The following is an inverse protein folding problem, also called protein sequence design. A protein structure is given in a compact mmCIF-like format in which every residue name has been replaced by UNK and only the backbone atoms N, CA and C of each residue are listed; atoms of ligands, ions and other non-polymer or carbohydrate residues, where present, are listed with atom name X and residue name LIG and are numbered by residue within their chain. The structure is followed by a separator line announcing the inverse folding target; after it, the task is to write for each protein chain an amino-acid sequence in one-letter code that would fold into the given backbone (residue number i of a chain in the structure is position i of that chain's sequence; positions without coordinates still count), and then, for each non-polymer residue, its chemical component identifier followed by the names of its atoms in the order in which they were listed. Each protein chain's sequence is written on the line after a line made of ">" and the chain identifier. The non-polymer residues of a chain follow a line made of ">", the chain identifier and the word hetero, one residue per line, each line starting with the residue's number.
data_IF_414880858601
#
_entry.id   IF_414880858601
#
_cell.length_a   1.000
_cell.length_b   1.000
_cell.length_c   1.000
_cell.angle_alpha   90.00
_cell.angle_beta   90.00
_cell.angle_gamma   90.00
#
_symmetry.space_group_name_H-M   'P 1'
#
loop_
_entity.id
_entity.type
_entity.pdbx_description
1 polymer ?
#
# COMPACT_ATOMS: atom_id res chain seq x y z
N UNK A 1 -68.10 -37.79 -1.28
CA UNK A 1 -68.30 -37.32 -2.85
C UNK A 1 -67.71 -36.12 -3.38
N UNK A 2 -66.26 -35.86 -3.30
CA UNK A 2 -66.15 -34.87 -4.49
C UNK A 2 -64.62 -34.78 -4.27
N UNK A 3 -63.52 -34.87 -4.97
CA UNK A 3 -61.93 -34.82 -5.37
C UNK A 3 -61.85 -33.67 -5.40
N UNK A 4 -60.83 -33.09 -4.22
CA UNK A 4 -60.06 -32.06 -5.12
C UNK A 4 -58.16 -32.58 -5.10
N UNK A 5 -58.37 -32.06 -6.43
CA UNK A 5 -57.17 -32.84 -7.38
C UNK A 5 -55.36 -32.10 -6.36
N UNK A 6 -54.82 -32.34 -7.14
CA UNK A 6 -53.33 -32.83 -6.58
C UNK A 6 -52.45 -31.47 -6.31
N UNK A 7 -52.37 -31.32 -5.90
CA UNK A 7 -50.97 -30.03 -5.52
C UNK A 7 -49.09 -29.94 -6.25
N UNK A 8 -49.22 -29.55 -7.14
CA UNK A 8 -48.07 -29.67 -8.25
C UNK A 8 -47.25 -28.73 -7.13
N UNK A 9 -46.47 -28.70 -6.17
CA UNK A 9 -45.38 -28.99 -5.70
C UNK A 9 -44.19 -28.11 -7.37
N UNK A 10 -44.23 -26.35 -7.05
CA UNK A 10 -43.36 -25.99 -7.91
C UNK A 10 -42.53 -25.16 -6.81
N UNK A 11 -41.28 -25.75 -6.95
CA UNK A 11 -40.19 -25.27 -6.16
C UNK A 11 -39.57 -24.17 -6.87
N UNK A 12 -39.73 -22.73 -6.81
CA UNK A 12 -39.45 -22.20 -7.13
C UNK A 12 -37.60 -21.21 -6.30
N UNK A 13 -36.80 -21.96 -5.98
CA UNK A 13 -35.68 -21.44 -5.87
C UNK A 13 -35.45 -20.09 -6.34
N UNK A 14 -35.71 -18.64 -5.57
CA UNK A 14 -35.39 -17.31 -6.17
C UNK A 14 -33.96 -17.31 -5.20
N UNK A 15 -33.28 -17.24 -6.21
CA UNK A 15 -31.67 -17.22 -5.69
C UNK A 15 -31.46 -15.45 -5.62
N UNK A 16 -31.92 -15.25 -3.90
CA UNK A 16 -31.94 -13.46 -3.76
C UNK A 16 -30.44 -13.35 -3.49
N UNK A 17 -29.46 -12.61 -5.00
CA UNK A 17 -28.31 -12.42 -4.45
C UNK A 17 -28.76 -10.93 -3.78
N UNK A 18 -27.97 -10.96 -2.64
CA UNK A 18 -27.97 -9.83 -1.91
C UNK A 18 -26.81 -8.68 -2.17
N UNK A 19 -27.07 -7.60 -2.91
CA UNK A 19 -25.64 -7.01 -2.78
C UNK A 19 -26.03 -6.20 -1.18
N UNK A 20 -25.03 -6.27 -0.50
CA UNK A 20 -24.81 -5.08 0.48
C UNK A 20 -24.29 -4.06 0.28
N UNK A 21 -25.37 -3.10 -0.02
CA UNK A 21 -24.96 -1.40 -0.28
C UNK A 21 -24.85 -1.52 1.41
N UNK A 22 -24.39 -1.48 2.66
CA UNK A 22 -24.17 -0.88 3.70
C UNK A 22 -22.95 0.22 3.59
N UNK A 23 -23.73 1.33 3.43
CA UNK A 23 -23.54 2.93 3.83
C UNK A 23 -23.14 3.02 4.91
N UNK A 24 -21.81 2.98 5.49
CA UNK A 24 -21.79 3.88 7.01
C UNK A 24 -20.14 3.77 7.44
N UNK A 25 -19.25 3.90 6.49
CA UNK A 25 -18.24 4.37 7.10
C UNK A 25 -17.05 4.82 5.73
N UNK A 26 -16.77 6.35 5.83
CA UNK A 26 -16.25 6.89 4.97
C UNK A 26 -14.68 6.53 5.19
N UNK A 27 -14.42 4.74 3.91
CA UNK A 27 -13.32 4.46 3.91
C UNK A 27 -12.66 5.17 2.81
N UNK A 28 -12.32 6.12 2.70
CA UNK A 28 -11.22 7.21 2.01
C UNK A 28 -10.07 6.02 1.23
N UNK A 29 -10.17 5.20 0.19
CA UNK A 29 -9.29 4.65 -0.40
C UNK A 29 -10.12 3.93 -1.49
N UNK A 30 -10.55 4.06 -2.68
CA UNK A 30 -11.08 3.22 -3.48
C UNK A 30 -10.40 1.66 -4.12
N UNK A 31 -10.19 1.21 -2.81
CA UNK A 31 -10.24 -0.23 -3.21
C UNK A 31 -10.66 -1.05 -3.96
N UNK A 32 -10.54 -1.49 -5.13
CA UNK A 32 -11.25 -2.24 -5.72
C UNK A 32 -10.32 -3.79 -5.57
N UNK A 33 -11.94 -4.96 -5.03
CA UNK A 33 -11.29 -5.73 -4.82
C UNK A 33 -12.47 -7.21 -4.93
N UNK A 34 -11.92 -8.52 -5.29
CA UNK A 34 -12.75 -9.52 -5.52
C UNK A 34 -12.12 -10.84 -4.62
N UNK A 35 -13.33 -10.75 -3.35
CA UNK A 35 -13.20 -12.07 -2.77
C UNK A 35 -13.38 -13.29 -3.15
N UNK A 36 -13.49 -13.95 -4.29
CA UNK A 36 -14.38 -14.91 -5.24
C UNK A 36 -12.37 -15.30 -5.50
N UNK A 37 -11.99 -14.34 -6.00
CA UNK A 37 -10.60 -14.77 -6.65
C UNK A 37 -9.05 -13.78 -5.89
N UNK A 38 -9.79 -13.52 -5.10
CA UNK A 38 -8.83 -12.92 -3.88
C UNK A 38 -7.68 -11.76 -4.40
N UNK A 39 -8.09 -11.16 -5.11
CA UNK A 39 -7.30 -10.31 -5.25
C UNK A 39 -7.74 -8.34 -4.96
N UNK A 40 -6.79 -7.63 -5.01
CA UNK A 40 -7.13 -6.63 -4.28
C UNK A 40 -6.31 -5.34 -4.84
N UNK A 41 -6.72 -4.03 -5.67
CA UNK A 41 -5.84 -2.69 -6.27
C UNK A 41 -6.46 -1.97 -5.00
N UNK A 42 -5.25 -1.08 -4.42
CA UNK A 42 -5.51 0.57 -3.78
C UNK A 42 -4.72 1.39 -5.01
N UNK A 43 -5.75 2.01 -5.83
CA UNK A 43 -5.79 2.62 -6.94
C UNK A 43 -5.78 4.29 -6.33
N UNK A 44 -5.11 5.19 -7.21
CA UNK A 44 -5.18 6.33 -6.75
C UNK A 44 -6.28 7.11 -6.90
N UNK A 45 -7.24 7.84 -6.27
CA UNK A 45 -8.67 8.22 -6.03
C UNK A 45 -8.89 8.59 -6.75
N UNK A 46 -10.85 8.60 -7.56
CA UNK A 46 -11.49 9.62 -8.32
C UNK A 46 -11.53 8.48 -9.87
N UNK A 47 -11.07 7.49 -9.78
CA UNK A 47 -11.06 7.01 -10.94
C UNK A 47 -12.98 6.13 -11.09
N UNK A 48 -13.51 6.58 -12.70
CA UNK A 48 -14.96 6.06 -12.52
C UNK A 48 -14.92 4.71 -12.92
N UNK A 49 -15.74 4.01 -12.68
CA UNK A 49 -16.12 2.28 -13.66
C UNK A 49 -16.53 2.65 -14.73
N UNK A 50 -16.44 2.63 -15.75
CA UNK A 50 -16.83 3.03 -17.45
C UNK A 50 -17.25 1.72 -18.02
N UNK A 51 -17.15 0.81 -18.11
CA UNK A 51 -17.44 -0.73 -18.45
C UNK A 51 -17.38 -1.85 -17.99
N UNK A 52 -18.34 -2.79 -17.73
CA UNK A 52 -18.10 -3.75 -17.37
C UNK A 52 -18.63 -4.76 -19.02
N UNK A 53 -17.79 -5.94 -18.87
CA UNK A 53 -18.12 -7.36 -19.63
C UNK A 53 -19.45 -7.92 -18.90
N UNK A 54 -20.23 -8.57 -20.24
CA UNK A 54 -21.77 -9.21 -19.81
C UNK A 54 -21.14 -10.35 -18.73
N UNK A 55 -19.85 -11.07 -18.66
CA UNK A 55 -19.83 -11.99 -17.92
C UNK A 55 -18.95 -11.43 -16.47
N UNK A 56 -18.92 -10.22 -16.40
CA UNK A 56 -18.34 -9.63 -14.84
C UNK A 56 -16.59 -10.14 -14.99
N UNK A 57 -16.08 -10.36 -16.24
CA UNK A 57 -14.30 -10.57 -16.01
C UNK A 57 -13.78 -9.75 -16.46
N UNK A 58 -14.53 -8.16 -17.08
CA UNK A 58 -13.48 -7.63 -17.68
C UNK A 58 -14.14 -5.67 -17.22
N UNK A 59 -13.61 -4.95 -16.72
CA UNK A 59 -13.43 -3.71 -15.92
C UNK A 59 -12.73 -2.89 -16.68
N UNK A 60 -14.00 -1.90 -17.40
CA UNK A 60 -12.69 -0.45 -17.89
C UNK A 60 -13.10 0.58 -16.86
N UNK A 61 -11.66 1.23 -16.50
CA UNK A 61 -11.56 2.31 -15.70
C UNK A 61 -11.19 3.37 -16.18
N UNK A 62 -11.44 4.73 -16.08
CA UNK A 62 -11.61 6.20 -16.46
C UNK A 62 -10.90 6.92 -15.46
N UNK A 63 -9.93 7.64 -15.43
CA UNK A 63 -10.37 9.03 -14.70
C UNK A 63 -11.06 10.37 -15.54
N UNK A 64 -11.39 10.69 -14.74
CA UNK A 64 -12.40 12.00 -15.35
C UNK A 64 -11.15 13.18 -15.50
N UNK A 65 -10.58 13.36 -14.82
CA UNK A 65 -9.76 14.85 -14.73
C UNK A 65 -8.59 14.64 -15.47
N UNK A 66 -8.02 13.80 -15.52
CA UNK A 66 -6.38 12.72 -16.04
C UNK A 66 -6.48 12.10 -17.55
N UNK A 67 -6.01 12.39 -18.18
CA UNK A 67 -5.95 11.25 -19.28
C UNK A 67 -5.24 9.77 -19.39
N UNK A 68 -6.11 8.95 -18.35
CA UNK A 68 -5.42 7.89 -17.81
C UNK A 68 -6.43 7.09 -17.79
N UNK A 69 -6.19 5.72 -17.95
CA UNK A 69 -7.05 4.38 -18.04
C UNK A 69 -6.78 3.33 -17.49
N UNK A 70 -7.50 2.70 -16.84
CA UNK A 70 -6.82 0.94 -16.86
C UNK A 70 -8.02 -0.24 -17.25
N UNK A 71 -7.56 -1.53 -17.91
CA UNK A 71 -8.73 -2.59 -18.23
C UNK A 71 -7.67 -2.88 -16.72
N UNK A 72 -8.77 -4.05 -16.16
CA UNK A 72 -8.52 -5.36 -15.48
C UNK A 72 -9.82 -6.44 -16.29
N UNK A 73 -8.88 -7.50 -16.48
CA UNK A 73 -9.39 -8.44 -16.46
C UNK A 73 -8.99 -9.95 -15.93
N UNK A 74 -9.90 -10.89 -15.31
CA UNK A 74 -9.13 -12.00 -14.83
C UNK A 74 -9.83 -12.88 -16.12
N UNK A 75 -9.00 -13.86 -15.97
CA UNK A 75 -9.17 -14.90 -17.00
C UNK A 75 -8.94 -16.31 -16.04
N UNK A 76 -10.02 -17.09 -16.14
CA UNK A 76 -10.09 -18.01 -15.29
C UNK A 76 -10.56 -19.61 -16.05
N UNK A 77 -9.76 -19.56 -17.32
CA UNK A 77 -9.78 -20.31 -18.23
C UNK A 77 -8.56 -21.99 -18.23
N UNK A 78 -8.85 -23.25 -17.93
CA UNK A 78 -7.93 -24.07 -17.49
C UNK A 78 -6.77 -24.20 -18.87
N UNK A 79 -7.47 -23.07 -20.45
CA UNK A 79 -6.25 -24.05 -21.36
C UNK A 79 -5.47 -22.66 -21.66
N UNK A 80 -4.97 -21.61 -20.10
CA UNK A 80 -4.00 -20.75 -20.00
C UNK A 80 -3.10 -21.68 -19.37
N UNK A 81 -1.88 -21.40 -20.32
CA UNK A 81 -0.38 -22.77 -19.58
C UNK A 81 0.77 -21.44 -18.78
N UNK A 82 0.48 -20.15 -18.73
CA UNK A 82 1.35 -19.24 -18.33
C UNK A 82 0.71 -17.61 -18.34
N UNK A 83 1.46 -17.18 -17.30
CA UNK A 83 0.89 -15.08 -17.28
C UNK A 83 1.49 -14.60 -18.98
N UNK A 84 2.89 -14.94 -19.54
CA UNK A 84 2.95 -14.97 -20.78
C UNK A 84 2.08 -14.70 -22.14
N UNK A 85 1.43 -15.99 -22.09
CA UNK A 85 0.18 -16.13 -22.78
C UNK A 85 -0.78 -15.69 -22.78
N UNK A 86 -1.39 -15.19 -20.91
CA UNK A 86 -2.44 -14.70 -20.90
C UNK A 86 -2.48 -13.02 -21.46
N UNK A 87 -1.39 -12.71 -21.11
CA UNK A 87 -1.11 -11.46 -21.42
C UNK A 87 -0.99 -11.00 -23.00
N UNK A 88 0.01 -12.02 -23.50
CA UNK A 88 0.16 -11.59 -25.10
C UNK A 88 -1.29 -12.12 -25.78
N UNK A 89 -2.30 -12.93 -25.53
CA UNK A 89 -3.38 -12.98 -25.75
C UNK A 89 -3.98 -12.02 -25.28
N UNK A 90 -4.30 -11.21 -24.34
CA UNK A 90 -4.99 -9.72 -24.27
C UNK A 90 -4.49 -8.96 -24.82
N UNK A 91 -3.39 -8.32 -25.03
CA UNK A 91 -2.53 -7.40 -26.00
C UNK A 91 -3.02 -7.87 -27.50
N UNK A 92 -2.53 -8.97 -27.87
CA UNK A 92 -3.23 -8.79 -29.04
C UNK A 92 -4.69 -9.02 -29.20
N UNK A 93 -5.05 -9.11 -28.80
CA UNK A 93 -7.19 -8.71 -28.96
C UNK A 93 -7.32 -7.45 -29.17
N UNK A 94 -6.08 -6.34 -29.08
CA UNK A 94 -6.01 -4.67 -28.94
C UNK A 94 -5.40 -4.31 -30.06
N UNK A 95 -4.96 -5.53 -30.76
CA UNK A 95 -3.92 -5.39 -31.96
C UNK A 95 -2.77 -4.16 -31.47
N UNK A 96 -2.23 -4.57 -30.52
CA UNK A 96 -1.15 -3.80 -29.59
C UNK A 96 -0.08 -4.41 -29.92
N UNK A 97 1.13 -3.01 -30.71
CA UNK A 97 2.53 -3.81 -30.10
C UNK A 97 3.68 -3.94 -28.86
N UNK A 98 3.78 -5.35 -28.78
CA UNK A 98 4.18 -5.46 -27.29
C UNK A 98 5.78 -6.35 -27.06
N UNK A 99 6.21 -6.33 -26.44
CA UNK A 99 7.45 -6.99 -25.89
C UNK A 99 7.27 -7.39 -24.29
N UNK A 100 7.08 -8.87 -24.09
CA UNK A 100 6.90 -9.02 -23.14
C UNK A 100 8.11 -9.56 -22.26
N UNK A 101 8.33 -9.30 -21.33
CA UNK A 101 9.41 -10.33 -20.11
C UNK A 101 8.20 -10.43 -18.72
N UNK A 102 9.34 -11.69 -18.38
CA UNK A 102 8.75 -12.30 -17.71
C UNK A 102 9.82 -12.80 -16.14
N UNK A 103 9.13 -12.33 -15.13
CA UNK A 103 9.76 -12.59 -14.05
C UNK A 103 9.09 -13.30 -12.99
N UNK A 104 9.76 -13.37 -11.97
CA UNK A 104 9.26 -13.92 -10.35
C UNK A 104 8.52 -12.62 -9.32
N UNK A 105 7.44 -12.76 -8.56
CA UNK A 105 6.79 -12.16 -8.13
C UNK A 105 6.59 -13.19 -6.50
N UNK A 106 6.58 -12.30 -5.38
CA UNK A 106 6.02 -13.15 -4.13
C UNK A 106 6.50 -14.67 -4.19
N UNK A 107 5.31 -15.36 -4.26
CA UNK A 107 5.18 -17.16 -4.35
C UNK A 107 4.91 -17.68 -5.55
N UNK A 108 4.89 -16.43 -6.40
CA UNK A 108 4.88 -16.58 -7.86
C UNK A 108 5.69 -16.74 -8.95
N UNK A 109 6.15 -17.92 -9.43
CA UNK A 109 7.71 -18.49 -10.12
C UNK A 109 7.58 -17.20 -11.35
N UNK A 110 6.49 -16.98 -11.69
CA UNK A 110 6.39 -16.32 -13.14
C UNK A 110 4.95 -15.06 -13.25
N UNK A 111 5.56 -13.98 -13.76
CA UNK A 111 4.37 -13.11 -13.78
C UNK A 111 4.74 -12.70 -15.04
N UNK A 112 3.80 -11.77 -15.89
CA UNK A 112 4.68 -10.84 -17.04
C UNK A 112 4.06 -9.83 -16.64
N UNK A 113 4.95 -8.44 -17.58
CA UNK A 113 4.89 -7.44 -18.02
C UNK A 113 4.88 -7.21 -19.25
N UNK A 114 4.68 -5.53 -19.57
CA UNK A 114 4.91 -5.16 -21.02
C UNK A 114 4.61 -4.14 -21.80
N UNK A 115 5.53 -3.73 -21.73
CA UNK A 115 5.81 -2.03 -22.39
C UNK A 115 4.90 -2.39 -23.48
N UNK A 116 4.19 -1.32 -23.92
CA UNK A 116 2.68 -1.68 -25.06
C UNK A 116 2.11 -0.37 -25.66
N UNK A 117 2.23 -0.52 -26.79
CA UNK A 117 1.39 0.37 -27.64
C UNK A 117 0.19 0.04 -28.35
N UNK A 118 -1.29 0.66 -28.64
CA UNK A 118 -2.12 0.74 -29.42
C UNK A 118 -2.78 1.37 -30.15
N UNK A 119 -3.56 1.45 -31.45
CA UNK A 119 -3.88 2.68 -31.98
C UNK A 119 -5.31 1.84 -32.66
N UNK A 120 -6.37 2.68 -31.44
CA UNK A 120 -8.06 2.21 -31.97
C UNK A 120 -8.17 3.69 -32.28
N UNK A 121 -8.90 4.44 -31.98
CA UNK A 121 -9.78 5.90 -32.23
C UNK A 121 -8.31 6.86 -32.81
N UNK A 122 -7.12 6.45 -31.45
CA UNK A 122 -6.40 7.46 -31.73
C UNK A 122 -4.78 6.41 -31.18
N UNK A 123 -4.04 6.83 -30.68
CA UNK A 123 -2.67 6.25 -30.63
C UNK A 123 -2.68 6.14 -29.19
N UNK A 124 -2.49 5.15 -28.52
CA UNK A 124 -2.16 4.88 -26.95
C UNK A 124 -1.28 4.14 -26.15
N UNK A 125 -0.09 3.94 -25.69
CA UNK A 125 0.59 3.61 -24.89
C UNK A 125 0.72 3.50 -22.83
N UNK A 126 1.26 2.60 -22.89
CA UNK A 126 0.88 2.12 -21.19
C UNK A 126 2.11 0.88 -20.86
N UNK A 127 1.75 0.40 -19.75
CA UNK A 127 2.33 -0.29 -18.83
C UNK A 127 1.43 -2.01 -19.03
N UNK A 128 1.49 -3.45 -19.11
CA UNK A 128 0.50 -4.25 -18.46
C UNK A 128 1.21 -5.00 -17.78
N UNK A 129 0.53 -5.71 -16.79
CA UNK A 129 0.99 -6.35 -16.32
C UNK A 129 0.20 -7.58 -16.38
N UNK A 130 0.52 -9.21 -16.10
CA UNK A 130 -0.28 -10.35 -15.71
C UNK A 130 0.40 -10.98 -14.46
N UNK A 131 -0.63 -11.20 -13.56
CA UNK A 131 -0.16 -12.44 -12.16
C UNK A 131 -0.78 -13.23 -11.99
N UNK A 132 -0.47 -14.58 -11.49
CA UNK A 132 -1.43 -15.71 -10.87
C UNK A 132 -2.28 -15.19 -10.08
N UNK A 133 -3.36 -15.77 -10.09
CA UNK A 133 -4.51 -15.79 -8.73
C UNK A 133 -4.46 -17.14 -7.84
N UNK A 134 -4.49 -16.90 -6.39
CA UNK A 134 -5.00 -17.86 -5.92
C UNK A 134 -6.13 -18.99 -6.14
N UNK A 135 -6.92 -19.11 -6.85
CA UNK A 135 -7.84 -19.46 -7.58
C UNK A 135 -6.72 -20.72 -9.04
N UNK A 136 -6.61 -21.87 -9.16
CA UNK A 136 -5.96 -22.91 -9.91
C UNK A 136 -6.01 -22.43 -11.08
N UNK A 137 -5.47 -22.03 -11.90
CA UNK A 137 -5.54 -21.55 -13.66
C UNK A 137 -6.01 -20.32 -13.73
N UNK A 138 -6.36 -19.62 -12.57
CA UNK A 138 -6.59 -18.10 -13.28
C UNK A 138 -5.60 -17.22 -12.65
N UNK A 139 -5.81 -15.85 -13.81
CA UNK A 139 -4.85 -14.76 -13.49
C UNK A 139 -5.88 -13.77 -14.19
N UNK A 140 -5.09 -12.44 -13.09
CA UNK A 140 -5.51 -11.15 -13.68
C UNK A 140 -4.63 -10.15 -14.60
N UNK A 141 -5.48 -9.57 -15.34
CA UNK A 141 -3.94 -9.09 -16.10
C UNK A 141 -4.83 -7.52 -16.19
N UNK A 142 -3.64 -6.58 -15.96
CA UNK A 142 -4.24 -4.99 -15.54
C UNK A 142 -3.73 -4.20 -16.74
N UNK A 143 -3.83 -3.35 -18.33
CA UNK A 143 -3.65 -3.03 -18.76
C UNK A 143 -3.60 -1.29 -18.57
N UNK A 144 -2.68 -1.17 -17.77
CA UNK A 144 -2.86 0.69 -17.75
C UNK A 144 -2.21 2.10 -18.70
N UNK A 145 -2.82 2.77 -19.11
CA UNK A 145 -2.32 3.48 -20.30
C UNK A 145 -2.82 4.49 -20.69
N UNK A 146 -2.55 5.57 -21.45
CA UNK A 146 -2.95 6.84 -21.73
C UNK A 146 -2.86 7.08 -22.52
N UNK A 147 -3.18 8.07 -23.78
CA UNK A 147 -2.82 8.49 -25.26
C UNK A 147 -1.32 8.71 -25.37
N UNK A 148 -0.63 8.56 -26.48
CA UNK A 148 0.68 8.74 -26.74
C UNK A 148 1.64 9.83 -26.28
N UNK A 149 0.52 10.54 -26.69
CA UNK A 149 1.29 12.39 -26.26
C UNK A 149 1.44 12.70 -24.59
N UNK A 150 0.49 11.84 -23.87
CA UNK A 150 0.03 12.33 -22.05
C UNK A 150 0.93 11.06 -21.53
N UNK A 151 1.67 10.00 -22.15
CA UNK A 151 2.62 8.70 -21.76
C UNK A 151 3.28 9.54 -20.34
N UNK A 152 4.26 10.45 -20.58
CA UNK A 152 5.40 10.80 -19.72
C UNK A 152 4.76 11.03 -18.54
N UNK A 153 3.62 12.08 -19.11
CA UNK A 153 2.43 12.84 -17.49
C UNK A 153 2.06 11.86 -16.55
N UNK A 154 1.28 11.01 -17.21
CA UNK A 154 0.83 9.74 -16.84
C UNK A 154 1.70 8.49 -16.44
N UNK A 155 2.48 8.10 -16.09
CA UNK A 155 3.10 7.10 -15.77
C UNK A 155 3.09 7.56 -14.41
N UNK A 156 3.68 8.09 -13.51
CA UNK A 156 3.23 7.51 -12.32
C UNK A 156 2.15 7.10 -12.06
N UNK A 157 1.01 7.78 -12.60
CA UNK A 157 -0.45 7.03 -12.48
C UNK A 157 -0.43 5.60 -13.13
N UNK A 158 0.08 5.65 -13.87
CA UNK A 158 0.37 3.89 -14.56
C UNK A 158 1.05 3.06 -13.81
N UNK A 159 2.10 3.48 -13.39
CA UNK A 159 3.00 2.74 -12.61
C UNK A 159 2.23 2.45 -11.23
N UNK A 160 1.83 3.59 -10.75
CA UNK A 160 0.90 3.59 -9.26
C UNK A 160 -0.52 2.29 -9.53
N UNK A 161 -1.37 2.43 -10.19
CA UNK A 161 -2.10 1.62 -10.58
C UNK A 161 -1.70 -0.24 -10.68
N UNK A 162 -0.55 -0.49 -11.31
CA UNK A 162 0.06 -1.56 -11.92
C UNK A 162 0.50 -2.12 -10.56
N UNK A 163 1.29 -1.38 -9.86
CA UNK A 163 2.44 -1.57 -8.54
C UNK A 163 1.63 -1.96 -7.51
N UNK A 164 0.00 -1.59 -7.27
CA UNK A 164 -1.24 -1.29 -6.03
C UNK A 164 -1.64 -2.92 -5.95
N UNK A 165 -1.36 -3.70 -7.27
CA UNK A 165 -1.94 -5.03 -7.21
C UNK A 165 -1.48 -6.02 -5.90
N UNK A 166 -2.29 -6.76 -5.47
CA UNK A 166 -2.17 -7.32 -4.89
C UNK A 166 -3.36 -8.83 -5.15
N UNK A 167 -2.15 -9.84 -5.32
CA UNK A 167 -3.37 -11.29 -5.73
C UNK A 167 -3.52 -12.42 -4.52
N UNK A 168 -2.61 -11.70 -3.16
CA UNK A 168 -2.68 -12.91 -1.55
C UNK A 168 -2.32 -11.69 -0.57
N UNK A 169 -3.49 -11.96 0.30
CA UNK A 169 -3.81 -10.70 1.78
C UNK A 169 -2.05 -11.10 2.43
N UNK A 170 -1.12 -12.44 2.30
CA UNK A 170 -0.29 -12.53 2.82
C UNK A 170 0.84 -12.10 2.39
N UNK A 171 1.57 -11.04 1.26
CA UNK A 171 1.99 -10.19 0.34
C UNK A 171 1.09 -9.12 0.65
N UNK A 172 0.68 -8.63 1.14
CA UNK A 172 -0.73 -6.83 0.88
C UNK A 172 0.09 -5.85 1.34
N UNK A 173 1.55 -6.04 2.38
CA UNK A 173 2.38 -5.14 2.58
C UNK A 173 3.66 -5.51 2.11
N UNK A 174 3.82 -6.24 0.74
CA UNK A 174 5.08 -6.63 0.28
C UNK A 174 5.41 -5.42 -0.96
N UNK A 175 6.52 -5.06 -1.41
CA UNK A 175 6.63 -4.49 -2.35
C UNK A 175 6.18 -5.09 -4.00
N UNK A 176 5.21 -4.31 -4.18
CA UNK A 176 4.35 -4.41 -5.42
C UNK A 176 5.33 -5.01 -6.80
N UNK A 177 4.47 -5.46 -7.97
CA UNK A 177 4.78 -6.22 -8.85
C UNK A 177 5.35 -5.38 -9.79
N UNK A 178 5.55 -4.28 -9.80
CA UNK A 178 6.30 -3.02 -10.57
C UNK A 178 7.61 -2.68 -10.02
N UNK A 179 7.83 -2.57 -9.05
CA UNK A 179 8.84 -2.42 -8.03
C UNK A 179 9.55 -3.74 -7.65
N UNK A 180 9.09 -5.41 -7.75
CA UNK A 180 10.43 -6.08 -7.94
C UNK A 180 10.48 -6.14 -9.17
N UNK A 181 10.03 -6.23 -10.20
CA UNK A 181 10.56 -6.38 -11.63
C UNK A 181 11.74 -5.40 -11.54
N UNK A 182 11.01 -3.97 -11.53
CA UNK A 182 12.14 -2.58 -11.65
C UNK A 182 13.73 -3.03 -10.80
N UNK A 183 13.10 -3.86 -9.55
CA UNK A 183 14.63 -3.76 -8.60
C UNK A 183 14.30 -5.36 -8.02
N UNK A 184 14.81 -6.45 -8.55
CA UNK A 184 15.12 -7.46 -8.33
C UNK A 184 15.85 -7.75 -7.26
N UNK A 185 16.29 -8.72 -6.33
CA UNK A 185 17.19 -9.16 -4.87
C UNK A 185 18.77 -8.88 -6.11
N UNK A 186 19.25 -8.32 -5.06
CA UNK A 186 20.77 -7.35 -5.53
C UNK A 186 21.90 -8.73 -4.81
N UNK A 187 21.24 -8.92 -3.65
CA UNK A 187 22.12 -9.94 -2.31
C UNK A 187 21.72 -8.72 -1.05
N UNK A 188 22.55 -9.11 -0.14
CA UNK A 188 23.07 -8.81 1.44
C UNK A 188 23.46 -7.35 1.66
N UNK A 189 22.59 -6.61 2.29
CA UNK A 189 23.62 -5.51 2.74
C UNK A 189 23.43 -5.39 4.21
N UNK A 190 24.71 -5.80 4.74
CA UNK A 190 24.78 -6.41 6.23
C UNK A 190 24.53 -4.30 7.31
N UNK A 191 24.05 -4.47 8.32
CA UNK A 191 23.52 -2.93 8.83
C UNK A 191 24.11 -3.13 10.27
N UNK A 192 23.90 -2.32 11.57
CA UNK A 192 24.09 -2.63 12.42
C UNK A 192 23.35 -1.16 12.92
N UNK A 193 22.00 -1.68 13.62
CA UNK A 193 21.66 -0.51 14.63
C UNK A 193 21.84 -0.89 15.86
N UNK A 194 21.66 0.73 16.78
CA UNK A 194 21.96 1.00 17.89
C UNK A 194 20.59 1.78 18.84
N UNK A 195 20.12 0.59 19.40
CA UNK A 195 18.39 0.70 19.65
C UNK A 195 18.68 0.45 21.20
N UNK A 196 18.22 1.85 21.96
CA UNK A 196 18.81 1.45 23.74
C UNK A 196 19.94 1.23 24.42
N UNK A 197 21.02 1.35 23.70
CA UNK A 197 22.20 1.06 24.28
C UNK A 197 22.67 -0.64 23.57
N UNK A 198 21.64 -1.60 22.84
CA UNK A 198 21.92 -2.75 22.48
C UNK A 198 22.53 -2.57 20.81
N UNK A 199 23.28 -3.06 20.11
CA UNK A 199 23.44 -3.40 18.82
C UNK A 199 22.80 -4.68 18.43
N UNK A 200 22.05 -4.33 17.26
CA UNK A 200 21.43 -5.12 16.82
C UNK A 200 22.04 -5.40 15.12
N UNK A 201 22.52 -6.56 14.88
CA UNK A 201 22.62 -6.45 13.29
C UNK A 201 22.01 -7.22 12.88
N UNK A 202 21.67 -6.83 11.22
CA UNK A 202 20.63 -7.34 10.47
C UNK A 202 21.27 -6.61 9.05
N UNK A 203 20.14 -7.12 8.15
CA UNK A 203 20.27 -6.92 6.70
C UNK A 203 18.94 -6.18 5.58
N UNK A 204 19.52 -5.55 4.97
CA UNK A 204 18.02 -5.31 4.06
C UNK A 204 18.62 -5.43 2.38
N UNK A 205 18.25 -5.53 1.18
CA UNK A 205 18.64 -5.85 0.31
C UNK A 205 20.06 -4.70 -0.54
N UNK A 206 20.54 -5.41 -1.61
CA UNK A 206 21.67 -3.85 -1.98
C UNK A 206 20.27 -2.88 -2.60
N UNK A 207 19.61 -3.41 -3.46
CA UNK A 207 18.33 -2.93 -4.52
C UNK A 207 17.96 -2.14 -3.21
N UNK A 208 17.36 -1.97 -2.40
CA UNK A 208 16.01 -1.65 -1.17
C UNK A 208 15.78 -0.21 -1.40
N UNK A 209 17.26 0.21 -1.03
CA UNK A 209 17.58 2.40 -1.03
C UNK A 209 16.81 2.54 -2.14
N UNK A 210 17.29 2.50 -3.24
CA UNK A 210 16.86 2.62 -4.86
C UNK A 210 15.57 2.61 -5.05
N UNK A 211 15.09 0.60 -5.33
CA UNK A 211 13.55 0.56 -4.67
C UNK A 211 12.53 1.18 -4.44
N UNK A 212 12.49 1.81 -2.91
CA UNK A 212 11.95 2.52 -1.93
C UNK A 212 12.19 3.78 -2.38
N UNK A 213 13.00 4.15 -3.00
CA UNK A 213 12.99 5.93 -3.49
C UNK A 213 12.54 5.95 -4.74
N UNK A 214 12.17 4.80 -6.01
CA UNK A 214 11.45 4.83 -6.64
C UNK A 214 10.21 4.62 -6.69
N UNK A 215 9.84 4.24 -5.83
CA UNK A 215 8.25 4.05 -5.31
C UNK A 215 8.04 5.17 -4.64
N UNK A 216 8.39 5.81 -3.67
CA UNK A 216 8.41 7.05 -2.85
C UNK A 216 8.01 8.53 -3.73
N UNK A 217 9.11 8.27 -4.97
CA UNK A 217 8.79 9.67 -5.97
C UNK A 217 7.68 9.24 -7.00
N UNK A 218 7.47 7.89 -7.33
CA UNK A 218 6.21 7.74 -8.42
C UNK A 218 4.73 8.11 -7.05
N UNK A 219 4.65 7.41 -6.40
CA UNK A 219 3.62 8.04 -5.11
C UNK A 219 3.49 9.29 -5.17
N UNK A 220 4.72 10.14 -4.71
CA UNK A 220 4.73 11.64 -4.20
C UNK A 220 4.40 12.81 -5.60
N UNK A 221 4.52 12.18 -7.18
CA UNK A 221 4.09 12.52 -8.24
C UNK A 221 2.72 12.44 -8.63
N UNK A 222 2.24 11.05 -8.09
CA UNK A 222 0.79 11.23 -7.83
C UNK A 222 0.17 12.02 -7.09
N UNK A 223 0.65 12.18 -5.86
CA UNK A 223 0.24 13.16 -5.01
C UNK A 223 -0.36 14.29 -5.32
N UNK A 224 0.97 15.03 -5.96
CA UNK A 224 1.07 16.22 -6.41
C UNK A 224 0.22 16.73 -6.84
N UNK A 225 -0.39 15.83 -7.94
CA UNK A 225 -1.37 16.36 -8.45
C UNK A 225 -3.18 16.56 -7.93
N UNK A 226 -3.06 16.00 -6.56
CA UNK A 226 -4.33 16.13 -5.80
C UNK A 226 -4.04 17.25 -5.27
N UNK A 227 -3.02 18.46 -5.32
CA UNK A 227 -2.75 19.30 -4.23
C UNK A 227 -3.95 20.65 -4.05
N UNK A 228 -4.41 20.81 -5.44
CA UNK A 228 -5.87 21.11 -5.71
C UNK A 228 -7.13 20.77 -6.00
N UNK A 229 -7.27 19.09 -5.44
CA UNK A 229 -8.36 18.43 -5.98
C UNK A 229 -9.07 18.50 -4.39
N UNK A 230 -10.31 17.85 -4.85
CA UNK A 230 -11.36 17.89 -3.56
C UNK A 230 -11.11 16.36 -3.03
N UNK A 231 -10.19 15.55 -4.02
CA UNK A 231 -9.98 14.54 -2.97
C UNK A 231 -8.56 14.69 -2.52
N UNK A 232 -7.95 15.51 -2.08
CA UNK A 232 -6.70 16.08 -1.28
C UNK A 232 -6.18 14.72 0.07
N UNK A 233 -7.07 14.76 0.38
CA UNK A 233 -6.77 14.16 2.10
C UNK A 233 -6.96 13.15 1.82
N UNK A 234 -7.80 12.20 1.06
CA UNK A 234 -7.41 10.53 0.51
C UNK A 234 -6.37 9.70 -0.62
N UNK A 235 -5.91 11.20 -1.39
CA UNK A 235 -5.04 11.25 -2.01
C UNK A 235 -3.68 10.83 -0.89
N UNK A 236 -3.35 11.89 -0.20
CA UNK A 236 -2.65 12.11 0.57
C UNK A 236 -2.43 10.75 1.88
N UNK A 237 -3.88 10.01 2.53
CA UNK A 237 -3.74 9.22 3.07
C UNK A 237 -3.12 8.21 2.08
N UNK A 238 -3.59 7.65 0.74
CA UNK A 238 -2.94 7.04 -0.35
C UNK A 238 -1.53 6.63 -0.27
N UNK A 239 -0.91 7.90 -0.76
CA UNK A 239 0.50 8.22 -0.71
C UNK A 239 1.21 7.36 0.58
N UNK A 240 0.64 7.80 1.94
CA UNK A 240 1.32 6.88 3.01
C UNK A 240 1.37 5.35 3.11
N UNK A 241 -0.31 5.01 2.95
CA UNK A 241 -0.21 3.29 2.65
C UNK A 241 0.65 2.71 1.85
N UNK A 242 0.89 3.86 0.77
CA UNK A 242 1.27 2.88 -0.40
C UNK A 242 3.09 3.00 -0.04
N UNK A 243 3.49 3.83 0.26
CA UNK A 243 4.61 3.85 1.35
C UNK A 243 5.10 2.90 2.36
N UNK A 244 3.89 2.84 2.90
CA UNK A 244 4.51 1.70 4.12
C UNK A 244 3.99 0.19 3.50
N UNK A 245 3.24 0.20 2.83
CA UNK A 245 2.78 -1.35 1.78
C UNK A 245 4.25 -1.88 1.74
N UNK A 246 5.41 -0.64 0.41
CA UNK A 246 6.53 -0.73 -0.03
C UNK A 246 7.50 -1.52 1.20
N UNK A 247 7.43 -0.30 2.29
CA UNK A 247 8.55 -0.36 3.33
C UNK A 247 8.50 -1.20 4.39
N UNK A 248 6.69 -2.12 4.62
CA UNK A 248 7.10 -3.19 5.44
C UNK A 248 7.38 -4.38 5.17
N UNK A 249 7.29 -4.93 4.21
CA UNK A 249 7.74 -6.00 3.63
C UNK A 249 9.80 -5.98 3.40
N UNK A 250 10.29 -4.99 2.61
CA UNK A 250 11.60 -4.67 2.57
C UNK A 250 12.32 -4.99 3.75
N UNK A 251 11.31 -3.94 5.07
CA UNK A 251 12.17 -4.52 6.37
C UNK A 251 11.60 -5.88 7.25
N UNK A 252 11.22 -6.68 6.67
CA UNK A 252 10.49 -7.95 7.29
C UNK A 252 11.93 -8.45 8.09
N UNK A 253 13.14 -8.57 7.50
CA UNK A 253 14.14 -8.89 8.64
C UNK A 253 14.21 -8.21 9.46
N UNK A 254 14.66 -6.90 9.20
CA UNK A 254 15.08 -5.59 9.76
C UNK A 254 13.91 -6.12 11.45
N UNK A 255 12.72 -5.53 11.30
CA UNK A 255 11.49 -6.30 12.11
C UNK A 255 12.11 -7.33 13.05
N UNK A 256 12.28 -8.15 12.56
CA UNK A 256 12.42 -9.22 13.35
C UNK A 256 13.81 -9.66 13.90
N UNK A 257 14.16 -9.39 13.38
CA UNK A 257 15.69 -8.98 14.34
C UNK A 257 15.62 -8.01 15.22
N UNK A 258 15.00 -6.52 15.57
CA UNK A 258 14.86 -6.25 15.93
C UNK A 258 13.87 -6.86 17.36
N UNK A 259 12.49 -7.16 17.01
CA UNK A 259 12.05 -7.69 17.83
C UNK A 259 12.84 -8.85 18.68
N UNK A 260 13.65 -9.46 18.21
CA UNK A 260 13.50 -10.67 18.43
C UNK A 260 14.76 -10.11 19.46
N UNK A 261 15.74 -9.69 19.40
CA UNK A 261 16.64 -9.18 20.73
C UNK A 261 16.15 -8.16 21.26
N UNK A 262 15.10 -7.16 20.70
CA UNK A 262 14.75 -5.87 21.59
C UNK A 262 13.67 -5.85 22.72
N UNK A 263 12.48 -6.84 22.33
CA UNK A 263 11.48 -7.47 22.99
C UNK A 263 11.48 -8.08 23.95
N UNK A 264 12.39 -8.84 24.22
CA UNK A 264 12.64 -9.86 25.35
C UNK A 264 13.42 -8.94 26.81
N UNK A 265 13.99 -7.81 26.21
CA UNK A 265 14.75 -7.40 27.19
C UNK A 265 14.17 -6.08 28.16
N UNK A 266 12.72 -5.80 26.77
CA UNK A 266 11.58 -4.72 27.41
C UNK A 266 10.87 -5.91 28.11
N UNK A 267 10.48 -6.71 28.00
CA UNK A 267 9.62 -7.86 28.75
C UNK A 267 10.09 -7.99 30.36
N UNK A 268 11.64 -7.83 30.43
CA UNK A 268 12.35 -7.86 31.54
C UNK A 268 11.89 -6.42 32.20
N UNK A 269 12.55 -5.75 31.78
CA UNK A 269 12.21 -4.11 32.32
C UNK A 269 10.91 -3.60 32.86
N UNK A 270 9.60 -3.84 32.05
CA UNK A 270 8.26 -3.47 32.53
C UNK A 270 7.51 -4.96 32.05
N UNK A 271 7.55 -5.73 33.10
CA UNK A 271 6.93 -6.93 32.84
C UNK A 271 5.20 -6.55 32.75
N UNK A 272 4.53 -5.56 33.67
CA UNK A 272 3.42 -5.09 33.45
C UNK A 272 2.88 -4.37 32.15
N UNK A 273 3.77 -4.26 31.43
CA UNK A 273 3.53 -3.21 29.96
C UNK A 273 4.65 -3.59 28.99
N UNK A 274 4.81 -4.56 28.39
CA UNK A 274 5.68 -5.19 27.85
C UNK A 274 5.89 -3.63 26.00
N UNK A 275 4.97 -4.04 25.59
CA UNK A 275 4.75 -3.05 24.48
C UNK A 275 4.65 -1.52 24.90
N UNK A 276 4.53 -1.02 25.87
CA UNK A 276 4.88 0.21 26.15
C UNK A 276 6.70 0.68 26.14
N UNK A 277 7.31 -0.67 27.24
CA UNK A 277 8.33 -0.60 26.67
C UNK A 277 9.33 -1.11 25.95
N UNK A 278 8.61 -1.18 25.23
CA UNK A 278 9.03 -1.56 23.65
C UNK A 278 8.67 -0.42 22.69
N UNK A 279 7.56 0.21 22.87
CA UNK A 279 7.32 1.04 21.88
C UNK A 279 8.06 2.52 22.06
N UNK A 280 8.14 2.72 23.62
CA UNK A 280 9.36 3.88 24.01
C UNK A 280 11.12 3.73 23.61
N UNK A 281 11.28 2.37 23.47
CA UNK A 281 12.33 2.00 23.54
C UNK A 281 12.86 2.47 21.83
N UNK A 282 11.97 2.24 20.95
CA UNK A 282 11.93 2.45 19.14
C UNK A 282 11.45 4.08 19.28
N UNK A 283 10.79 4.56 19.60
CA UNK A 283 10.51 5.82 20.06
C UNK A 283 11.61 7.15 20.41
N UNK A 284 12.03 6.79 21.11
CA UNK A 284 13.55 7.07 21.56
C UNK A 284 14.47 6.95 20.65
N UNK A 285 14.87 5.57 20.22
CA UNK A 285 15.78 5.95 18.78
C UNK A 285 15.62 6.60 18.12
N UNK A 286 14.35 6.34 17.56
CA UNK A 286 14.44 7.33 16.29
C UNK A 286 14.74 9.10 16.64
N UNK A 287 13.96 9.42 18.33
CA UNK A 287 14.09 10.35 18.40
C UNK A 287 15.20 11.06 18.19
N UNK A 288 16.69 10.17 18.71
CA UNK A 288 17.62 10.54 18.37
C UNK A 288 18.48 10.67 17.23
N UNK A 289 17.23 10.78 15.91
CA UNK A 289 18.26 10.48 14.75
C UNK A 289 18.57 12.24 14.59
N UNK A 290 19.37 12.61 13.50
CA UNK A 290 19.26 13.64 13.15
C UNK A 290 18.54 14.44 11.99
N UNK A 291 17.87 15.61 12.61
CA UNK A 291 16.59 15.56 11.46
C UNK A 291 17.32 16.58 10.69
N UNK A 292 16.84 16.37 9.11
CA UNK A 292 17.45 16.44 8.02
C UNK A 292 16.17 16.75 7.23
N UNK A 293 15.75 17.67 6.24
CA UNK A 293 14.87 17.48 4.91
C UNK A 293 15.63 17.59 3.68
N UNK A 294 15.83 16.85 2.70
CA UNK A 294 16.55 17.24 1.71
C UNK A 294 15.71 18.18 0.74
N UNK A 295 15.75 19.40 0.96
CA UNK A 295 14.84 20.19 0.10
C UNK A 295 15.49 20.65 -1.40
N UNK A 296 16.05 19.41 -2.12
CA UNK A 296 16.85 20.19 -2.77
C UNK A 296 15.98 20.26 -4.60
N UNK A 297 15.15 19.71 -4.59
CA UNK A 297 13.92 19.89 -5.55
C UNK A 297 12.54 20.77 -5.31
N UNK A 298 11.56 21.33 -6.28
CA UNK A 298 10.04 21.33 -5.43
C UNK A 298 9.71 19.67 -6.06
N UNK A 299 10.53 19.29 -7.19
CA UNK A 299 8.94 17.87 -7.66
C UNK A 299 10.13 16.75 -6.95
N UNK A 300 11.11 16.69 -5.73
CA UNK A 300 11.00 15.26 -5.14
C UNK A 300 10.36 15.49 -3.76
N UNK A 301 10.13 14.42 -2.69
CA UNK A 301 9.35 14.29 -1.42
C UNK A 301 10.92 14.55 -0.59
N UNK A 302 10.35 15.25 0.35
CA UNK A 302 11.29 15.21 1.67
C UNK A 302 11.30 14.43 2.72
N UNK A 303 10.11 13.09 2.44
CA UNK A 303 10.30 11.92 2.87
C UNK A 303 11.42 11.10 2.69
N UNK A 304 12.34 10.80 3.89
CA UNK A 304 13.45 9.79 3.61
C UNK A 304 12.44 8.43 3.48
N UNK A 305 13.44 7.44 2.51
CA UNK A 305 12.72 6.30 2.58
C UNK A 305 13.71 5.42 3.69
N UNK A 306 12.75 4.08 4.02
CA UNK A 306 12.97 3.73 5.47
C UNK A 306 14.70 3.01 5.46
N UNK A 307 14.77 2.00 4.66
CA UNK A 307 16.00 1.77 4.14
C UNK A 307 17.17 2.60 3.99
N UNK A 308 17.07 3.78 3.56
CA UNK A 308 18.21 4.84 3.94
C UNK A 308 18.18 5.42 5.37
N UNK A 309 16.81 5.96 5.61
CA UNK A 309 16.70 6.24 7.48
C UNK A 309 17.60 4.75 8.26
N UNK A 310 17.87 3.80 8.06
CA UNK A 310 18.51 2.65 8.58
C UNK A 310 19.93 2.78 8.78
N UNK A 311 20.42 2.82 6.99
CA UNK A 311 21.66 3.41 7.03
C UNK A 311 22.46 4.59 7.33
N UNK A 312 21.40 5.26 8.06
CA UNK A 312 21.66 6.56 8.56
C UNK A 312 22.29 8.03 7.69
N UNK A 313 21.04 7.94 6.34
CA UNK A 313 20.44 8.91 5.82
C UNK A 313 19.96 9.83 6.84
N UNK A 314 19.81 11.32 6.90
CA UNK A 314 18.75 12.15 7.29
C UNK A 314 17.70 11.53 7.23
N UNK A 315 16.99 12.36 8.07
CA UNK A 315 15.27 11.82 8.54
C UNK A 315 14.45 13.00 9.03
N UNK A 316 13.72 13.11 8.62
CA UNK A 316 12.03 14.43 9.13
C UNK A 316 11.09 13.58 9.82
N UNK A 317 10.08 14.25 9.90
CA UNK A 317 9.05 13.81 10.96
C UNK A 317 7.95 12.53 10.23
N UNK A 318 7.86 12.82 9.13
CA UNK A 318 6.97 11.43 8.77
C UNK A 318 7.76 10.05 8.36
N UNK A 319 9.37 10.07 7.92
CA UNK A 319 10.01 8.67 7.91
C UNK A 319 10.35 8.22 9.06
N UNK A 320 10.58 8.95 10.09
CA UNK A 320 10.25 8.38 11.40
C UNK A 320 9.37 8.02 12.29
N UNK A 321 8.04 8.66 12.02
CA UNK A 321 6.90 7.82 12.46
C UNK A 321 6.70 7.03 11.76
N UNK A 322 6.94 6.90 10.58
CA UNK A 322 6.54 5.54 9.47
C UNK A 322 7.42 4.60 9.66
N UNK A 323 8.79 4.33 10.74
CA UNK A 323 9.83 3.55 10.31
C UNK A 323 9.26 2.91 12.00
N UNK A 324 8.87 4.20 13.05
CA UNK A 324 8.38 3.60 14.44
C UNK A 324 6.68 2.11 13.96
N UNK A 325 6.09 2.86 13.37
CA UNK A 325 4.65 2.23 12.73
C UNK A 325 5.03 1.03 12.55
N UNK A 326 5.95 0.74 11.44
CA UNK A 326 6.34 -0.63 10.53
C UNK A 326 6.58 -1.41 11.83
N UNK A 327 7.99 -1.16 11.98
CA UNK A 327 7.99 -1.98 13.67
C UNK A 327 7.07 -2.35 14.89
N UNK A 328 6.39 -1.24 14.99
CA UNK A 328 5.13 -1.81 16.24
C UNK A 328 4.28 -3.38 15.31
N UNK A 329 3.73 -2.46 14.05
CA UNK A 329 3.00 -3.67 13.41
C UNK A 329 3.37 -4.93 13.37
N UNK A 330 4.80 -4.63 12.87
CA UNK A 330 5.68 -6.13 13.28
C UNK A 330 5.27 -7.18 14.05
N UNK A 331 5.46 -6.08 14.85
CA UNK A 331 5.12 -6.72 16.63
C UNK A 331 3.94 -7.31 17.03
N UNK A 332 3.07 -6.78 16.38
CA UNK A 332 2.07 -7.59 16.46
C UNK A 332 1.18 -6.22 17.28
N UNK A 333 1.42 -4.86 17.41
CA UNK A 333 1.06 -3.82 17.72
C UNK A 333 0.00 -2.29 16.98
N UNK A 334 -0.89 -2.99 16.92
CA UNK A 334 -1.76 -1.83 16.11
C UNK A 334 -1.48 -0.38 16.63
N UNK A 335 -1.04 0.24 15.43
CA UNK A 335 -0.46 1.37 15.26
C UNK A 335 -0.70 2.27 13.77
N UNK A 336 -0.94 3.49 13.83
CA UNK A 336 -1.17 4.27 12.67
C UNK A 336 -0.37 5.52 12.71
N UNK A 337 -0.45 5.96 11.55
CA UNK A 337 0.16 7.82 11.64
C UNK A 337 -0.78 8.34 11.55
N UNK A 338 -0.54 9.70 12.49
CA UNK A 338 -0.93 11.17 12.11
C UNK A 338 -0.60 11.64 11.36
N UNK A 339 -0.92 12.56 10.43
CA UNK A 339 -0.55 14.10 9.19
C UNK A 339 -0.94 14.62 9.36
N UNK A 340 -0.70 16.01 9.51
CA UNK A 340 -1.20 17.55 9.72
C UNK A 340 -0.85 18.25 8.54
N UNK A 341 -1.45 18.90 7.98
CA UNK A 341 -1.94 20.31 7.24
C UNK A 341 -1.09 21.62 8.04
N UNK A 342 -1.94 21.50 9.11
CA UNK A 342 -1.62 22.79 10.37
C UNK A 342 -0.67 22.47 10.70
N UNK A 343 0.09 21.44 11.09
CA UNK A 343 0.85 21.55 12.53
C UNK A 343 2.45 21.16 10.60
N UNK A 344 2.28 20.86 9.89
CA UNK A 344 3.20 20.59 9.00
C UNK A 344 4.12 19.48 9.64
N UNK A 345 3.03 18.48 10.35
CA UNK A 345 4.07 17.50 11.22
C UNK A 345 3.43 16.19 10.91
N UNK A 346 4.23 14.82 11.13
CA UNK A 346 3.75 13.72 12.01
C UNK A 346 3.75 13.22 13.03
N UNK A 347 3.17 12.23 13.35
CA UNK A 347 2.99 11.24 14.41
C UNK A 347 2.57 10.00 13.99
N UNK A 348 3.58 9.01 15.32
CA UNK A 348 3.19 7.47 15.43
C UNK A 348 2.10 7.55 15.96
N UNK A 349 1.17 6.31 16.28
CA UNK A 349 0.40 5.99 17.33
C UNK A 349 0.54 4.91 17.67
N UNK A 350 0.26 4.15 18.72
CA UNK A 350 -0.17 2.70 18.88
C UNK A 350 -1.53 2.51 19.98
N UNK A 351 -1.85 1.49 19.94
CA UNK A 351 -3.08 1.37 20.91
C UNK A 351 -2.48 0.54 22.10
N UNK A 352 -2.73 1.15 23.61
CA UNK A 352 -2.05 1.16 24.48
C UNK A 352 -2.83 1.56 25.85
N UNK A 353 -3.58 1.07 27.05
CA UNK A 353 -3.99 2.17 28.03
C UNK A 353 -3.39 3.16 29.04
N UNK A 354 -1.88 3.34 28.58
CA UNK A 354 -1.00 3.94 29.35
C UNK A 354 -2.02 5.73 28.99
N UNK A 355 -1.51 6.52 30.11
CA UNK A 355 -1.81 7.78 30.07
C UNK A 355 -1.27 8.50 29.42
N UNK A 356 -2.11 9.78 29.21
CA UNK A 356 -1.43 10.80 28.27
C UNK A 356 -2.30 11.38 27.18
N UNK A 357 -1.95 12.03 25.87
CA UNK A 357 -2.43 12.52 25.00
C UNK A 357 -2.40 11.16 24.06
N UNK A 358 -4.42 11.06 23.52
CA UNK A 358 -4.38 9.78 22.94
C UNK A 358 -5.29 10.61 21.59
N UNK A 359 -5.29 9.56 21.03
CA UNK A 359 -6.15 9.80 19.28
C UNK A 359 -7.40 8.94 19.40
N UNK A 360 -8.57 9.15 19.36
CA UNK A 360 -9.95 8.15 18.93
C UNK A 360 -9.89 8.30 17.46
N UNK A 361 -10.10 7.10 16.99
CA UNK A 361 -10.49 6.25 15.81
C UNK A 361 -12.15 6.74 15.93
N UNK A 362 -12.35 8.02 15.44
CA UNK A 362 -14.07 8.22 14.84
C UNK A 362 -15.24 7.13 14.57
N UNK A 363 -15.80 7.06 15.51
CA UNK A 363 -16.95 5.85 15.56
C UNK A 363 -16.62 4.64 16.04
N UNK A 364 -15.36 4.43 16.35
CA UNK A 364 -14.62 3.15 16.76
C UNK A 364 -14.80 2.63 18.42
N UNK A 365 -14.62 3.88 19.00
CA UNK A 365 -14.04 3.75 20.46
C UNK A 365 -12.80 3.43 20.80
N UNK A 366 -11.81 3.23 19.66
CA UNK A 366 -10.94 2.74 20.39
C UNK A 366 -9.87 4.17 20.26
N UNK A 367 -9.14 4.00 21.20
CA UNK A 367 -7.96 5.40 21.77
C UNK A 367 -6.62 4.54 21.51
N UNK A 368 -5.71 5.67 20.62
CA UNK A 368 -4.42 4.95 20.64
C UNK A 368 -3.12 6.30 20.49
N UNK A 369 -2.32 6.09 21.67
CA UNK A 369 -1.62 6.68 22.71
C UNK A 369 -0.64 7.41 20.96
N UNK A 370 -0.30 8.74 21.37
CA UNK A 370 0.59 9.59 20.56
C UNK A 370 2.41 9.11 20.71
N UNK A 371 2.59 9.34 19.80
CA UNK A 371 4.00 9.28 19.97
C UNK A 371 4.74 10.45 19.00
N UNK A 372 5.63 11.69 19.56
CA UNK A 372 5.63 12.73 18.77
C UNK A 372 7.67 12.08 18.69
N UNK A 373 7.91 11.66 17.70
CA UNK A 373 9.37 11.61 16.88
C UNK A 373 10.04 12.67 16.84
N UNK A 374 10.36 13.99 17.05
CA UNK A 374 11.11 14.73 16.61
C UNK A 374 11.40 15.67 17.92
N UNK A 375 10.76 15.37 19.20
CA UNK A 375 10.51 15.50 20.34
C UNK A 375 11.71 15.23 21.29
N UNK A 376 12.52 14.84 22.14
CA UNK A 376 12.44 14.02 23.30
C UNK A 376 11.87 13.85 24.77
N UNK A 377 10.70 13.15 24.32
CA UNK A 377 9.57 12.78 25.28
C UNK A 377 9.04 11.72 25.03
N UNK A 378 8.55 11.30 26.10
CA UNK A 378 7.64 9.72 26.38
C UNK A 378 6.42 9.52 25.21
N UNK A 379 5.90 8.64 25.35
CA UNK A 379 4.67 8.83 24.15
C UNK A 379 3.55 9.00 25.64
N UNK A 380 2.18 9.84 24.80
CA UNK A 380 1.33 10.46 25.27
C UNK A 380 1.61 11.99 25.81
N UNK A 381 3.14 12.57 25.49
CA UNK A 381 3.35 13.57 25.48
C UNK A 381 3.46 14.50 24.22
N UNK A 382 2.90 15.33 24.34
CA UNK A 382 2.85 16.25 22.64
C UNK A 382 3.28 17.63 22.94
N UNK A 383 3.20 18.68 22.24
CA UNK A 383 3.14 20.17 22.60
C UNK A 383 1.90 20.39 22.22
N UNK A 384 1.60 21.26 22.96
CA UNK A 384 0.46 22.13 23.70
C UNK A 384 -0.33 22.62 22.13
N UNK A 385 0.50 22.97 21.71
CA UNK A 385 0.12 24.03 19.98
C UNK A 385 -0.32 22.63 19.18
N UNK A 386 -0.33 21.17 19.14
CA UNK A 386 -0.25 19.96 18.45
C UNK A 386 -0.98 19.55 19.04
N UNK A 387 -1.72 19.69 20.09
CA UNK A 387 -2.92 19.21 21.01
C UNK A 387 -4.49 19.06 20.20
N UNK A 388 -5.14 19.64 19.35
CA UNK A 388 -6.58 19.78 18.93
C UNK A 388 -6.54 18.39 17.78
N UNK A 389 -6.89 17.35 18.66
CA UNK A 389 -7.55 16.35 17.21
C UNK A 389 -7.65 16.68 16.32
N UNK A 390 -8.72 17.66 15.93
CA UNK A 390 -9.41 17.89 14.67
C UNK A 390 -8.86 17.94 13.46
N UNK A 391 -7.39 18.52 13.83
CA UNK A 391 -6.15 19.06 12.68
C UNK A 391 -5.42 18.00 12.35
N UNK A 392 -5.80 16.71 12.68
CA UNK A 392 -4.82 15.40 12.63
C UNK A 392 -5.95 14.42 11.71
N UNK A 393 -4.94 14.02 10.37
CA UNK A 393 -5.44 13.29 9.79
C UNK A 393 -4.98 11.76 9.61
N UNK A 394 -5.66 10.71 9.90
CA UNK A 394 -5.33 9.35 10.86
C UNK A 394 -4.79 9.06 9.37
N UNK A 395 -3.64 8.31 9.07
CA UNK A 395 -3.48 7.27 8.05
C UNK A 395 -3.57 5.74 8.67
N UNK A 396 -4.52 5.02 8.08
CA UNK A 396 -4.75 3.64 8.87
C UNK A 396 -4.09 2.61 7.80
N UNK A 397 -2.87 2.10 8.04
CA UNK A 397 -2.56 0.77 7.88
C UNK A 397 -3.38 -0.35 7.08
N UNK A 398 -2.94 -0.98 5.95
CA UNK A 398 -3.86 -2.27 6.00
C UNK A 398 -3.48 -3.39 7.06
#
# INVERSE_FOLDING_TARGET
>A
MTSYTLKERVFKITLTIALFFLFSINTFAETISDSVYNYSLDIPEGFALNEVSDDQMSFHFVHPEYPVQFILKIYDNPSYDSTRTVLGTALKKLGAAMEIDTFAWNNYPECAISDFSMTLDQKYSGWAICAPLQKANAYVAILAYSTADTRQSCNPFIISILNSLCTDEKYYCFPGIIATYGFPYEGKKNIKLNINGNTISTFIDNSDIDAAQYILEIEYSVLLLYAKHNLWKEAWQRYYRMVYRDSYGRLAQVSYDVISQLYPLCEKANPSNPDLAYAQALLSWVQGFQYKRDNEKASSTDFTNLPAVLCGKGNDCDSRSMLVCVLLRAAGLESFMLISRDYSHAMVTFENPAPGQKYEVEGTGREFLMGETTAKVTWGTIAQEHADRSKWIPVIMP
#
